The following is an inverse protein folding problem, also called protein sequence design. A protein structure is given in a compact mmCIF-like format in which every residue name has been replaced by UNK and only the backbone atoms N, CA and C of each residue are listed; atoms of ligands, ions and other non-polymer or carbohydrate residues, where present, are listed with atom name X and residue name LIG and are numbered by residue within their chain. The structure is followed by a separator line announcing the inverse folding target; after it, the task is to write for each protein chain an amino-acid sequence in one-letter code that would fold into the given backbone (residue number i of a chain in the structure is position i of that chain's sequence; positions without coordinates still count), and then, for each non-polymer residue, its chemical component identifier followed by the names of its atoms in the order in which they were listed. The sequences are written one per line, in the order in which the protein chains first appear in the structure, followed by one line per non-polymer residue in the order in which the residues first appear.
data_IF_959702882594
#
_entry.id   IF_959702882594
#
_cell.length_a   1.000
_cell.length_b   1.000
_cell.length_c   1.000
_cell.angle_alpha   90.00
_cell.angle_beta   90.00
_cell.angle_gamma   90.00
#
_symmetry.space_group_name_H-M   'P 1'
#
loop_
_entity.id
_entity.type
_entity.pdbx_description
1 polymer ?
#
# COMPACT_ATOMS: atom_id res chain seq x y z
N UNK A 1 1.89 20.37 -13.61
CA UNK A 1 2.59 19.28 -12.93
C UNK A 1 1.26 18.80 -11.44
N UNK A 2 -0.18 18.69 -12.18
CA UNK A 2 -1.38 18.28 -11.28
C UNK A 2 -1.70 17.20 -12.15
N UNK A 3 -1.24 16.42 -13.21
CA UNK A 3 -2.05 15.87 -13.97
C UNK A 3 -0.97 14.07 -14.41
N UNK A 4 -0.14 13.82 -13.51
CA UNK A 4 0.54 12.90 -13.34
C UNK A 4 0.04 11.44 -12.46
N UNK A 5 -0.43 11.49 -11.66
CA UNK A 5 -0.48 10.64 -10.43
C UNK A 5 -2.56 9.98 -10.30
N UNK A 6 -2.94 9.35 -10.71
CA UNK A 6 -4.31 8.24 -11.06
C UNK A 6 -4.85 8.98 -9.63
N UNK A 7 -5.95 8.93 -9.38
CA UNK A 7 -6.91 8.96 -8.22
C UNK A 7 -6.37 7.96 -7.05
N UNK A 8 -6.47 6.92 -7.65
CA UNK A 8 -6.23 5.95 -7.17
C UNK A 8 -4.95 5.51 -6.66
N UNK A 9 -3.72 6.28 -7.18
CA UNK A 9 -2.50 6.23 -6.57
C UNK A 9 -2.40 7.02 -4.96
N UNK A 10 -2.99 8.27 -5.15
CA UNK A 10 -3.14 9.41 -4.53
C UNK A 10 -4.04 9.13 -3.34
N UNK A 11 -4.70 7.66 -3.55
CA UNK A 11 -4.92 7.07 -1.99
C UNK A 11 -3.98 6.56 -0.98
N UNK A 12 -3.63 5.94 -1.05
CA UNK A 12 -2.17 5.42 -0.43
C UNK A 12 -0.77 6.12 -0.34
N UNK A 13 -0.73 7.49 -0.88
CA UNK A 13 0.78 8.72 -0.56
C UNK A 13 0.15 9.47 0.56
N UNK A 14 -1.13 9.59 1.09
CA UNK A 14 -1.14 9.99 2.30
C UNK A 14 -0.51 9.78 3.60
N UNK A 15 -0.76 10.02 4.62
CA UNK A 15 -0.36 9.58 6.03
C UNK A 15 -1.28 8.42 6.47
N UNK A 16 -2.92 8.81 5.81
CA UNK A 16 -3.73 7.65 6.29
C UNK A 16 -4.48 7.59 4.82
N UNK A 17 -5.04 6.06 4.59
CA UNK A 17 -4.93 5.70 3.34
C UNK A 17 -6.55 5.88 3.29
N UNK A 18 -6.54 6.92 1.89
CA UNK A 18 -8.22 7.60 1.45
C UNK A 18 -9.11 6.53 1.06
N UNK A 19 -9.70 6.12 1.74
CA UNK A 19 -10.70 5.07 0.82
C UNK A 19 -11.80 5.31 -0.61
N UNK A 20 -11.93 7.03 -0.19
CA UNK A 20 -13.29 7.02 -1.65
C UNK A 20 -12.46 6.86 -3.09
N UNK A 21 -11.41 6.58 -3.42
CA UNK A 21 -11.00 6.48 -4.96
C UNK A 21 -10.94 4.70 -4.99
N UNK A 22 -11.37 4.56 -3.90
CA UNK A 22 -10.80 2.68 -3.76
C UNK A 22 -12.16 1.76 -3.61
N UNK A 23 -12.04 0.70 -4.68
CA UNK A 23 -13.21 -0.21 -4.34
C UNK A 23 -12.84 -0.93 -2.95
N UNK A 24 -13.62 -2.16 -2.30
CA UNK A 24 -13.70 -2.34 -1.08
C UNK A 24 -12.45 -3.29 -1.45
N UNK A 25 -12.41 -3.74 -2.05
CA UNK A 25 -11.38 -4.76 -2.20
C UNK A 25 -9.79 -4.29 -2.41
N UNK A 26 -9.68 -3.48 -2.99
CA UNK A 26 -8.62 -2.31 -2.89
C UNK A 26 -8.06 -1.94 -1.69
N UNK A 27 -9.11 -1.40 -1.01
CA UNK A 27 -8.83 -0.73 0.00
C UNK A 27 -8.32 -1.56 1.26
N UNK A 28 -9.07 -3.24 1.11
CA UNK A 28 -8.67 -3.81 2.62
C UNK A 28 -6.84 -4.38 1.85
N UNK A 29 -6.72 -4.67 0.61
CA UNK A 29 -5.46 -5.16 0.31
C UNK A 29 -4.30 -3.97 0.80
N UNK A 30 -4.71 -2.79 0.61
CA UNK A 30 -3.40 -1.81 0.66
C UNK A 30 -3.66 -2.04 2.16
N UNK A 31 -5.05 -1.67 2.77
CA UNK A 31 -4.27 -1.85 4.73
C UNK A 31 -3.70 -3.36 4.87
N UNK A 32 -4.27 -4.33 4.27
CA UNK A 32 -3.03 -5.33 5.12
C UNK A 32 -1.55 -5.27 4.37
N UNK A 33 -1.03 -4.49 3.50
CA UNK A 33 0.13 -4.12 2.94
C UNK A 33 0.94 -3.93 4.15
N UNK A 34 0.11 -1.98 4.36
CA UNK A 34 0.38 -1.29 6.04
C UNK A 34 0.54 -2.05 7.21
N UNK A 35 -0.71 -3.09 7.12
CA UNK A 35 -0.27 -4.05 8.57
C UNK A 35 1.28 -4.53 8.58
N UNK A 36 0.93 -5.28 7.91
CA UNK A 36 2.37 -5.80 7.28
C UNK A 36 3.96 -5.85 7.67
N UNK A 37 3.88 -4.51 7.07
CA UNK A 37 4.92 -3.39 7.04
C UNK A 37 5.21 -2.84 8.45
N UNK A 38 4.20 -3.11 9.74
CA UNK A 38 4.32 -2.90 11.07
C UNK A 38 4.25 -4.13 12.05
N UNK A 39 3.98 -5.32 11.26
CA UNK A 39 4.16 -6.08 11.44
C UNK A 39 2.83 -7.18 12.39
N UNK A 40 2.40 -6.40 12.55
CA UNK A 40 1.03 -6.83 12.95
C UNK A 40 -0.55 -6.69 11.98
N UNK A 41 -1.28 -7.71 12.05
CA UNK A 41 -2.80 -7.70 11.11
C UNK A 41 -3.38 -7.75 11.91
N UNK A 42 -4.76 -6.64 12.41
CA UNK A 42 -5.76 -6.85 13.39
C UNK A 42 -6.67 -7.89 12.89
N UNK A 43 -7.23 -8.59 14.17
CA UNK A 43 -8.61 -9.45 13.62
C UNK A 43 -9.65 -9.05 12.64
N UNK A 44 -10.17 -7.70 13.29
CA UNK A 44 -11.13 -7.53 12.66
C UNK A 44 -10.79 -7.27 10.79
N UNK A 45 -9.56 -6.85 10.57
CA UNK A 45 -8.76 -6.47 9.00
C UNK A 45 -9.34 -8.05 8.48
N UNK A 46 -8.36 -8.89 9.32
CA UNK A 46 -8.80 -10.06 8.71
C UNK A 46 -10.14 -11.03 8.70
N UNK A 47 -10.45 -10.56 9.86
CA UNK A 47 -12.44 -11.12 9.09
C UNK A 47 -12.56 -10.50 7.99
N UNK A 48 -12.63 -9.02 7.57
CA UNK A 48 -12.53 -8.24 6.64
C UNK A 48 -12.15 -8.80 5.36
N UNK A 49 -11.02 -9.45 5.38
CA UNK A 49 -10.02 -9.99 4.33
C UNK A 49 -10.90 -11.36 3.83
N UNK A 50 -11.17 -12.28 5.13
CA UNK A 50 -12.16 -13.42 5.33
C UNK A 50 -13.32 -13.42 4.17
N UNK A 51 -14.33 -12.18 4.37
CA UNK A 51 -15.54 -11.98 3.67
C UNK A 51 -15.32 -11.32 2.09
N UNK A 52 -14.21 -10.97 1.80
CA UNK A 52 -14.11 -10.36 0.39
C UNK A 52 -13.40 -10.77 -0.48
N UNK A 53 -12.55 -11.88 -0.45
CA UNK A 53 -11.65 -12.64 -0.52
C UNK A 53 -11.28 -14.80 -0.23
N UNK A 54 -11.06 -15.28 -1.17
CA UNK A 54 -10.99 -16.29 -1.22
C UNK A 54 -9.40 -16.67 -0.26
N UNK A 55 -9.35 -18.05 0.31
CA UNK A 55 -8.08 -18.00 0.68
C UNK A 55 -6.76 -17.81 -0.08
N UNK A 56 -6.81 -18.25 -1.14
CA UNK A 56 -5.71 -18.44 -2.01
C UNK A 56 -5.42 -17.05 -2.21
N UNK A 57 -6.15 -16.12 -2.60
CA UNK A 57 -6.64 -14.81 -3.12
C UNK A 57 -6.04 -13.91 -1.61
N UNK A 58 -5.98 -14.41 -0.09
CA UNK A 58 -5.52 -13.82 1.00
C UNK A 58 -4.00 -14.24 0.97
N UNK A 59 -4.09 -15.89 0.57
CA UNK A 59 -2.00 -16.00 0.64
C UNK A 59 -1.92 -15.18 -0.62
N UNK A 60 -2.10 -14.50 -1.30
CA UNK A 60 -1.42 -14.39 -2.72
C UNK A 60 -1.06 -12.92 -1.83
N UNK A 61 -2.28 -12.16 -1.80
CA UNK A 61 -2.04 -10.85 -1.15
C UNK A 61 -0.82 -10.88 0.27
N UNK A 62 -0.99 -11.49 1.15
CA UNK A 62 -0.05 -11.99 2.23
C UNK A 62 1.55 -12.05 1.15
N UNK A 63 1.87 -12.99 0.57
CA UNK A 63 2.83 -12.52 -0.36
C UNK A 63 3.55 -11.58 -0.97
N UNK A 64 2.61 -10.68 -1.69
CA UNK A 64 3.22 -9.97 -2.09
C UNK A 64 3.01 -8.63 -1.49
N UNK A 65 2.65 -8.24 -0.33
CA UNK A 65 2.77 -7.29 0.66
C UNK A 65 4.26 -7.82 1.13
N UNK A 66 4.24 -9.15 1.55
CA UNK A 66 5.70 -9.45 1.97
C UNK A 66 6.78 -8.61 1.60
N UNK A 67 6.99 -9.50 0.20
CA UNK A 67 7.80 -9.32 -0.61
C UNK A 67 8.28 -7.46 -1.20
N UNK A 68 6.72 -6.77 -1.20
CA UNK A 68 7.07 -5.58 -1.06
C UNK A 68 7.83 -4.91 -0.30
N UNK A 69 7.73 -5.17 1.20
CA UNK A 69 7.85 -4.95 1.99
C UNK A 69 9.82 -5.07 2.67
N UNK A 70 10.14 -6.42 1.70
CA UNK A 70 11.19 -7.18 2.18
C UNK A 70 12.12 -6.03 1.49
N UNK A 71 11.69 -6.06 0.12
CA UNK A 71 12.01 -5.11 -1.08
C UNK A 71 12.69 -3.69 -0.60
N UNK A 72 11.53 -3.02 -0.20
CA UNK A 72 11.57 -2.03 1.28
C UNK A 72 13.02 -1.81 1.73
N UNK A 73 12.92 -1.97 2.53
CA UNK A 73 13.78 -3.13 3.58
C UNK A 73 14.76 -3.38 3.39
N UNK A 74 15.68 -4.01 2.27
CA UNK A 74 16.52 -4.06 1.02
C UNK A 74 17.11 -2.76 0.88
N UNK A 75 15.94 -2.29 0.26
CA UNK A 75 16.40 -0.67 -0.55
C UNK A 75 17.26 0.35 0.77
N UNK A 76 16.38 0.47 1.46
CA UNK A 76 16.83 1.46 3.08
C UNK A 76 18.32 1.01 3.57
N UNK A 77 18.31 -0.66 3.75
CA UNK A 77 19.23 -1.12 4.65
C UNK A 77 20.61 -0.54 3.39
N UNK A 78 21.05 -0.56 2.50
CA UNK A 78 21.81 -0.23 1.59
C UNK A 78 21.96 1.23 0.72
N UNK A 79 20.91 2.01 1.39
CA UNK A 79 20.78 3.01 0.68
C UNK A 79 20.50 3.29 -0.53
N UNK A 80 19.99 2.14 -1.37
CA UNK A 80 19.95 2.51 -3.11
C UNK A 80 18.85 3.65 -3.38
N UNK A 81 20.36 4.52 -4.34
CA UNK A 81 19.29 5.82 -4.50
C UNK A 81 17.92 5.04 -5.47
N UNK A 82 17.13 6.12 -5.67
CA UNK A 82 15.99 5.91 -6.30
C UNK A 82 16.19 5.96 -7.75
N UNK A 83 15.95 4.87 -8.37
CA UNK A 83 16.62 4.74 -10.36
C UNK A 83 16.11 6.48 -10.56
N UNK A 84 16.94 6.58 -11.71
CA UNK A 84 17.22 8.29 -12.48
C UNK A 84 15.31 7.71 -13.23
N UNK A 85 14.38 8.78 -12.95
CA UNK A 85 13.27 8.72 -13.49
C UNK A 85 12.25 8.18 -13.00
N UNK A 86 12.47 7.57 -11.78
CA UNK A 86 11.32 6.53 -11.53
C UNK A 86 10.94 7.40 -9.90
N UNK A 87 11.38 8.43 -9.36
CA UNK A 87 10.93 9.06 -8.32
C UNK A 87 9.02 9.60 -8.69
N UNK A 88 8.18 8.79 -8.50
CA UNK A 88 6.98 9.41 -8.22
C UNK A 88 7.59 10.73 -7.58
N UNK A 89 7.20 11.61 -7.91
CA UNK A 89 7.37 13.01 -7.35
C UNK A 89 5.96 12.81 -6.00
N UNK A 90 6.28 12.74 -4.76
CA UNK A 90 5.01 12.98 -3.87
C UNK A 90 4.92 14.47 -4.21
N UNK A 91 3.74 14.42 -4.90
CA UNK A 91 2.85 15.59 -5.01
C UNK A 91 2.56 16.41 -3.66
N UNK A 92 2.73 17.45 -4.07
CA UNK A 92 3.01 18.49 -2.63
C UNK A 92 1.91 18.88 -1.96
N UNK A 93 1.69 18.20 -0.23
CA UNK A 93 0.46 18.21 0.52
C UNK A 93 -0.96 19.11 0.31
N UNK A 94 -1.74 19.02 0.15
CA UNK A 94 -3.00 20.04 0.05
C UNK A 94 -2.92 21.33 1.39
N UNK A 95 -2.90 22.20 1.87
CA UNK A 95 -3.26 23.38 2.82
C UNK A 95 -4.52 22.59 3.29
N UNK A 96 -4.92 22.29 4.69
CA UNK A 96 -6.47 22.05 5.48
C UNK A 96 -6.84 23.07 4.91
#
# INVERSE_FOLDING_TARGET
MRSQVEPIEWAVFEDEINPEPLTRRQYLAVRLSDAIARHHVPDDLFTALQREFDEREIVGLCMAASIAHAGHVLNEAVRLPAAEGVACPLPPRRPG
#
